data_IF_191764325592
#
_entry.id   IF_191764325592
#
_cell.length_a   1.000
_cell.length_b   1.000
_cell.length_c   1.000
_cell.angle_alpha   90.00
_cell.angle_beta   90.00
_cell.angle_gamma   90.00
#
_symmetry.space_group_name_H-M   'P 1'
#
loop_
_entity.id
_entity.type
_entity.pdbx_description
1 polymer ?
#
# COMPACT_ATOMS: atom_id res chain seq x y z
N UNK A 1 18.12 20.79 0.46
CA UNK A 1 17.74 20.43 -0.91
C UNK A 1 18.63 19.05 -1.45
N UNK A 2 19.26 18.39 0.00
CA UNK A 2 19.78 17.16 0.18
C UNK A 2 19.18 16.50 1.32
N UNK A 3 19.10 15.36 1.51
CA UNK A 3 18.52 14.54 2.60
C UNK A 3 16.83 13.80 2.68
N UNK A 4 16.28 14.14 1.72
CA UNK A 4 14.85 13.52 2.03
C UNK A 4 14.39 12.39 1.70
N UNK A 5 16.14 11.36 1.64
CA UNK A 5 15.46 9.87 1.12
C UNK A 5 16.40 9.48 1.68
N UNK A 6 15.68 8.80 2.89
CA UNK A 6 16.59 7.59 4.16
C UNK A 6 16.61 6.65 3.10
N UNK A 7 17.41 6.22 2.78
CA UNK A 7 18.08 4.88 2.43
C UNK A 7 18.83 4.57 3.93
N UNK A 8 18.28 4.14 4.90
CA UNK A 8 18.64 3.81 6.24
C UNK A 8 18.68 1.95 5.57
N UNK A 9 19.99 1.43 5.91
CA UNK A 9 19.81 0.06 6.26
C UNK A 9 20.71 0.05 7.69
N UNK A 10 20.12 0.31 8.60
CA UNK A 10 20.79 -0.33 10.16
C UNK A 10 19.44 -1.19 11.06
N UNK A 11 19.81 -1.94 11.79
CA UNK A 11 19.00 -2.49 12.43
C UNK A 11 19.25 -2.10 14.00
N UNK A 12 18.08 -1.05 13.91
CA UNK A 12 17.97 -0.49 15.43
C UNK A 12 16.59 -0.63 15.88
N UNK A 13 16.35 -1.33 17.29
CA UNK A 13 14.65 -0.91 17.90
C UNK A 13 14.97 0.23 18.04
N UNK A 14 13.53 0.71 17.04
CA UNK A 14 13.09 1.92 17.87
C UNK A 14 11.77 1.78 17.34
N UNK A 15 10.99 2.34 18.52
CA UNK A 15 9.38 2.21 18.33
C UNK A 15 8.84 2.96 17.57
N UNK A 16 8.72 1.98 15.98
CA UNK A 16 7.57 2.37 15.31
C UNK A 16 6.39 2.66 15.86
N UNK A 17 6.25 3.74 16.44
CA UNK A 17 4.58 4.39 16.71
C UNK A 17 4.44 3.97 14.86
N UNK A 18 3.74 2.64 15.55
CA UNK A 18 2.72 1.97 13.86
C UNK A 18 1.86 3.03 13.79
N UNK A 19 1.49 3.73 13.25
CA UNK A 19 0.26 4.59 12.92
C UNK A 19 -0.38 3.95 12.65
N UNK A 20 -1.47 3.28 13.91
CA UNK A 20 -2.33 2.48 13.68
C UNK A 20 -3.67 3.41 13.02
N UNK A 21 -3.90 3.06 11.98
CA UNK A 21 -4.87 3.79 11.51
C UNK A 21 -6.62 3.02 12.11
N UNK A 22 -6.88 4.05 13.38
CA UNK A 22 -8.56 3.12 13.33
C UNK A 22 -9.48 3.05 12.61
N UNK A 23 -9.80 1.77 12.05
CA UNK A 23 -10.57 1.63 10.79
C UNK A 23 -10.36 -0.54 10.35
N UNK A 24 -11.49 -0.34 9.23
CA UNK A 24 -11.31 -1.60 8.65
C UNK A 24 -9.93 -1.73 7.60
N UNK A 25 -9.24 -2.97 8.15
CA UNK A 25 -8.56 -3.29 7.61
C UNK A 25 -8.69 -4.52 6.50
N UNK A 26 -8.58 -4.01 5.33
CA UNK A 26 -8.58 -5.42 4.07
C UNK A 26 -7.11 -6.33 4.27
N UNK A 27 -7.13 -7.23 4.40
CA UNK A 27 -5.44 -8.02 3.76
C UNK A 27 -6.19 -9.02 3.21
N UNK A 28 -5.52 -9.18 1.72
CA UNK A 28 -5.44 -9.47 0.50
C UNK A 28 -4.00 -10.40 0.13
N UNK A 29 -3.27 -10.17 0.99
CA UNK A 29 -2.02 -10.82 0.81
C UNK A 29 -1.78 -12.06 0.00
N UNK A 30 -0.95 -12.48 -0.66
CA UNK A 30 -0.91 -13.23 -1.32
C UNK A 30 -2.30 -14.31 -2.21
N UNK A 31 -3.03 -13.45 -2.29
CA UNK A 31 -3.86 -14.25 -3.06
C UNK A 31 -3.97 -14.23 -4.72
N UNK A 32 -2.68 -14.18 -5.06
CA UNK A 32 -2.18 -14.10 -7.03
C UNK A 32 -2.68 -13.07 -7.45
N UNK A 33 -3.39 -12.06 -6.91
CA UNK A 33 -3.80 -10.80 -7.15
C UNK A 33 -3.14 -10.02 -8.73
N UNK A 34 -3.57 -10.21 -10.26
CA UNK A 34 -2.17 -9.69 -11.46
C UNK A 34 -3.10 -8.10 -11.25
N UNK A 35 -4.57 -8.00 -11.18
CA UNK A 35 -4.94 -6.70 -11.23
C UNK A 35 -6.29 -6.36 -10.30
N UNK A 36 -6.13 -5.08 -9.66
CA UNK A 36 -6.81 -4.33 -8.70
C UNK A 36 -8.37 -4.78 -9.49
N UNK A 37 -9.53 -5.66 -9.13
CA UNK A 37 -10.80 -5.35 -9.08
C UNK A 37 -11.47 -4.37 -8.46
N UNK A 38 -12.37 -3.42 -8.67
CA UNK A 38 -13.02 -2.14 -8.09
C UNK A 38 -13.94 -3.11 -7.35
N UNK A 39 -14.29 -4.46 -7.54
CA UNK A 39 -15.31 -5.03 -6.61
C UNK A 39 -14.75 -5.53 -5.07
N UNK A 40 -13.29 -5.39 -5.00
CA UNK A 40 -12.27 -5.66 -3.67
C UNK A 40 -12.42 -4.61 -3.25
N UNK A 41 -12.27 -3.17 -3.61
CA UNK A 41 -11.83 -1.93 -3.25
C UNK A 41 -13.18 -1.32 -2.94
N UNK A 42 -14.44 -1.43 -3.34
CA UNK A 42 -15.72 -0.71 -3.04
C UNK A 42 -16.18 -0.89 -1.54
N UNK A 43 -15.31 -0.96 -0.91
CA UNK A 43 -15.62 -0.37 0.39
C UNK A 43 -14.82 1.02 0.63
N UNK A 44 -16.49 1.95 0.88
CA UNK A 44 -16.13 3.39 1.02
C UNK A 44 -15.54 3.88 2.57
N UNK A 45 -15.28 2.54 3.51
CA UNK A 45 -14.72 2.30 4.90
C UNK A 45 -13.19 1.99 5.25
N UNK A 46 -12.88 1.64 4.01
CA UNK A 46 -11.17 0.69 3.96
C UNK A 46 -10.27 1.52 4.81
N UNK A 47 -9.49 1.50 5.48
CA UNK A 47 -8.78 2.60 6.12
C UNK A 47 -7.47 1.89 5.90
N UNK A 48 -7.53 0.61 5.62
CA UNK A 48 -5.78 -0.29 5.41
C UNK A 48 -6.11 -1.13 4.10
N UNK A 49 -5.10 -1.38 3.24
CA UNK A 49 -5.10 -1.95 2.40
C UNK A 49 -3.73 -2.75 2.21
N UNK A 50 -3.92 -4.26 2.38
CA UNK A 50 -2.69 -4.89 2.15
C UNK A 50 -2.71 -5.77 1.29
N UNK A 51 -1.95 -5.89 0.29
CA UNK A 51 -1.95 -6.55 -1.46
C UNK A 51 -0.11 -7.21 -0.90
N UNK A 52 0.26 -7.26 0.04
CA UNK A 52 1.94 -7.66 -0.28
C UNK A 52 1.61 -9.57 -0.86
N UNK A 53 3.00 -9.72 -1.31
CA UNK A 53 3.29 -11.14 -2.43
C UNK A 53 2.04 -11.33 -3.07
N UNK A 54 1.49 -10.48 -4.27
CA UNK A 54 0.65 -10.87 -5.32
C UNK A 54 1.09 -10.17 -6.60
N UNK A 55 0.81 -10.28 -7.46
CA UNK A 55 1.48 -10.42 -8.89
C UNK A 55 0.92 -8.90 -9.45
N UNK A 56 0.75 -7.63 -8.79
CA UNK A 56 -0.09 -6.94 -9.07
C UNK A 56 0.90 -5.94 -9.99
N UNK A 57 0.95 -5.77 -11.52
CA UNK A 57 1.59 -5.19 -11.95
C UNK A 57 0.94 -3.54 -12.48
N UNK A 58 0.13 -3.56 -11.89
CA UNK A 58 -0.50 -1.35 -12.33
C UNK A 58 -1.40 -1.75 -11.05
N UNK A 59 -1.33 -0.89 -10.06
CA UNK A 59 -2.27 -0.18 -9.65
C UNK A 59 -3.16 0.95 -9.88
N UNK A 60 -4.19 0.37 -10.50
CA UNK A 60 -5.35 1.33 -10.72
C UNK A 60 -7.04 0.91 -10.28
N UNK A 61 -7.80 2.17 -10.11
CA UNK A 61 -9.38 1.85 -9.83
C UNK A 61 -9.03 2.03 -7.72
N UNK A 62 -7.90 2.55 -7.52
CA UNK A 62 -7.90 3.09 -6.17
C UNK A 62 -8.91 4.18 -6.16
N UNK A 63 -9.49 4.93 -6.43
CA UNK A 63 -10.60 5.95 -6.32
C UNK A 63 -11.71 5.67 -5.70
N UNK A 64 -11.92 4.70 -5.86
CA UNK A 64 -13.10 3.78 -5.09
C UNK A 64 -12.83 3.17 -2.93
N UNK A 65 -11.70 3.53 -2.96
CA UNK A 65 -11.72 3.80 -1.50
C UNK A 65 -11.02 5.49 -0.91
N UNK A 66 -11.52 6.34 -1.20
CA UNK A 66 -11.04 8.15 -0.78
C UNK A 66 -10.79 7.80 0.65
N UNK A 67 -11.52 7.46 1.71
CA UNK A 67 -11.16 6.94 3.26
C UNK A 67 -9.38 5.87 2.87
N UNK A 68 -9.08 5.58 2.08
CA UNK A 68 -7.90 5.05 2.38
C UNK A 68 -6.36 5.61 3.12
N UNK A 69 -5.73 5.75 4.36
CA UNK A 69 -4.50 5.92 5.10
C UNK A 69 -3.61 4.88 4.73
N UNK A 70 -3.58 3.64 4.64
CA UNK A 70 -2.64 2.91 4.55
C UNK A 70 -2.96 1.62 3.19
N UNK A 71 -1.80 2.13 2.51
CA UNK A 71 -1.54 0.92 1.29
C UNK A 71 -0.61 0.37 1.40
N UNK A 72 -0.36 -1.32 1.50
CA UNK A 72 0.91 -1.96 1.41
C UNK A 72 0.76 -2.92 0.26
N UNK A 73 1.73 -2.76 -0.25
CA UNK A 73 1.78 -3.37 -1.96
C UNK A 73 3.62 -4.18 -1.96
N UNK A 74 3.84 -4.71 -0.77
CA UNK A 74 5.06 -5.18 -1.01
C UNK A 74 4.86 -6.41 -1.69
N UNK A 75 6.49 -7.08 -2.24
CA UNK A 75 6.75 -8.04 -3.18
C UNK A 75 5.65 -7.99 -4.29
N UNK A 76 4.77 -6.82 -4.55
CA UNK A 76 4.48 -7.25 -5.89
C UNK A 76 5.34 -6.80 -7.28
N UNK A 77 4.63 -6.97 -8.38
CA UNK A 77 5.68 -6.74 -9.96
C UNK A 77 5.12 -5.20 -10.41
N UNK A 78 5.03 -4.10 -9.54
CA UNK A 78 4.38 -2.70 -10.22
C UNK A 78 5.14 -2.46 -11.13
N UNK A 79 4.44 -2.08 -12.05
CA UNK A 79 5.61 -1.55 -13.35
C UNK A 79 4.65 0.21 -13.07
N UNK A 80 3.51 0.35 -13.05
CA UNK A 80 2.58 1.86 -13.16
C UNK A 80 1.98 1.57 -11.60
N UNK A 81 1.53 3.38 -11.24
CA UNK A 81 0.66 3.14 -9.53
C UNK A 81 -0.35 4.69 -10.08
N UNK A 82 -1.07 4.30 -11.22
CA UNK A 82 -1.61 5.76 -11.79
C UNK A 82 -2.72 6.15 -10.66
N UNK A 83 -3.33 4.70 -9.87
CA UNK A 83 -4.34 5.39 -9.12
C UNK A 83 -3.98 5.84 -7.53
N UNK A 84 -2.88 5.93 -7.09
CA UNK A 84 -2.20 6.34 -5.95
C UNK A 84 -2.62 7.84 -6.14
N UNK A 85 -2.31 8.34 -6.78
CA UNK A 85 -2.30 9.80 -6.97
C UNK A 85 -4.14 10.62 -6.56
N UNK A 86 -5.15 9.52 -6.75
CA UNK A 86 -6.57 9.83 -6.24
C UNK A 86 -6.65 9.53 -4.62
N UNK A 87 -6.03 8.81 -3.85
CA UNK A 87 -5.90 8.51 -2.57
C UNK A 87 -5.42 9.54 -1.97
N UNK A 88 -6.70 10.58 -1.63
CA UNK A 88 -6.18 12.05 -0.71
C UNK A 88 -5.83 11.70 0.71
N UNK A 89 -6.01 10.83 1.54
CA UNK A 89 -6.09 10.31 2.53
C UNK A 89 -4.91 9.11 2.78
N UNK A 90 -4.48 8.69 2.07
CA UNK A 90 -3.19 8.27 1.76
C UNK A 90 -2.49 8.66 2.55
N UNK A 91 -1.35 8.47 3.97
CA UNK A 91 -0.56 8.72 5.06
C UNK A 91 0.77 7.39 5.06
N UNK A 92 0.45 6.28 4.64
CA UNK A 92 1.37 5.41 4.72
C UNK A 92 1.10 4.73 3.12
N UNK A 93 2.65 4.58 2.50
CA UNK A 93 2.74 3.53 1.33
C UNK A 93 3.67 2.96 1.47
N UNK A 94 3.39 1.47 1.68
CA UNK A 94 4.96 0.40 1.36
C UNK A 94 4.87 -0.45 0.13
N UNK A 95 5.82 -0.01 -0.41
CA UNK A 95 6.43 -0.72 -1.80
C UNK A 95 7.47 -1.15 -1.63
N UNK A 96 8.03 -1.97 -0.57
CA UNK A 96 8.66 -2.67 -0.56
C UNK A 96 8.95 -3.99 -1.12
N UNK A 97 10.09 -4.48 -2.31
CA UNK A 97 10.09 -5.00 -3.24
C UNK A 97 11.47 -6.07 -2.16
N UNK A 98 11.30 -7.31 -2.22
CA UNK A 98 12.26 -8.02 -1.62
C UNK A 98 12.72 -8.30 -3.05
N UNK A 99 13.96 -7.57 -3.42
CA UNK A 99 14.53 -8.11 -4.21
C UNK A 99 15.59 -9.31 -3.22
N UNK A 100 15.84 -10.55 -4.53
CA UNK A 100 16.34 -11.10 -4.58
C UNK A 100 17.77 -10.94 -4.59
#
# INVERSE_FOLDING_TARGET
>A
LWLAVKYQREPERQQNEVLVFPGPVVDLTGRGVQKLDPSFISSDDTHTLILDRNNIMKLDNLERSPSLQQLSVANNRLVRMMGVSQLMQLRVLNLWSSCP
#
